data_IF_069224733317
#
_entry.id   IF_069224733317
#
_cell.length_a   1.000
_cell.length_b   1.000
_cell.length_c   1.000
_cell.angle_alpha   90.00
_cell.angle_beta   90.00
_cell.angle_gamma   90.00
#
_symmetry.space_group_name_H-M   'P 1'
#
loop_
_entity.id
_entity.type
_entity.pdbx_description
1 polymer ?
#
# COMPACT_ATOMS: atom_id res chain seq x y z
N UNK A 1 -3.06 5.47 16.09
CA UNK A 1 -3.06 4.58 15.11
C UNK A 1 -4.15 5.03 14.05
N UNK A 2 -3.39 5.09 12.67
CA UNK A 2 -4.53 5.60 11.45
C UNK A 2 -5.57 4.41 11.39
N UNK A 3 -6.85 5.16 11.16
CA UNK A 3 -7.42 4.17 10.72
C UNK A 3 -7.18 3.48 9.19
N UNK A 4 -8.09 2.55 8.30
CA UNK A 4 -7.46 1.92 7.27
C UNK A 4 -8.02 3.23 6.23
N UNK A 5 -9.08 4.10 6.39
CA UNK A 5 -9.03 5.21 5.36
C UNK A 5 -8.32 6.11 5.74
N UNK A 6 -7.71 6.20 6.34
CA UNK A 6 -6.34 7.28 6.84
C UNK A 6 -4.94 7.07 6.22
N UNK A 7 -5.32 5.74 6.13
CA UNK A 7 -4.50 4.65 5.50
C UNK A 7 -3.91 4.68 4.19
N UNK A 8 -4.88 4.41 3.61
CA UNK A 8 -5.38 4.79 2.07
C UNK A 8 -5.05 6.55 1.70
N UNK A 9 -4.86 7.34 2.42
CA UNK A 9 -4.56 8.48 2.02
C UNK A 9 -3.32 9.36 2.22
N UNK A 10 -2.35 8.08 3.45
CA UNK A 10 -1.39 8.82 3.83
C UNK A 10 -0.69 7.89 2.24
N UNK A 11 -0.84 6.80 1.83
CA UNK A 11 -0.43 5.87 0.98
C UNK A 11 -0.38 7.04 -0.29
N UNK A 12 -1.38 7.58 -0.53
CA UNK A 12 -1.59 7.92 -1.99
C UNK A 12 -0.79 9.55 -1.80
N UNK A 13 -1.10 10.00 -0.79
CA UNK A 13 -0.56 11.43 -0.81
C UNK A 13 1.40 11.28 -0.84
N UNK A 14 1.13 10.16 -0.09
CA UNK A 14 3.18 9.75 0.12
C UNK A 14 3.63 9.39 -1.73
N UNK A 15 2.72 8.42 -2.47
CA UNK A 15 2.90 7.96 -3.88
C UNK A 15 2.96 9.43 -4.63
N UNK A 16 2.30 10.54 -4.74
CA UNK A 16 2.23 11.54 -5.16
C UNK A 16 3.32 12.45 -5.02
N UNK A 17 3.65 13.01 -3.64
CA UNK A 17 4.90 13.28 -3.54
C UNK A 17 6.28 13.02 -3.90
N UNK A 18 6.40 11.75 -3.86
CA UNK A 18 7.41 11.16 -4.36
C UNK A 18 7.34 10.84 -5.71
N UNK A 19 6.51 11.25 -6.68
CA UNK A 19 6.49 11.15 -8.10
C UNK A 19 6.62 12.39 -8.64
N UNK A 20 5.84 13.24 -8.20
CA UNK A 20 5.44 14.80 -8.21
C UNK A 20 6.41 16.02 -7.75
N UNK A 21 6.46 15.71 -6.08
CA UNK A 21 7.44 16.29 -5.67
C UNK A 21 5.76 17.42 -4.27
N UNK A 22 4.90 16.49 -4.98
CA UNK A 22 3.44 17.65 -4.18
C UNK A 22 2.65 16.77 -4.50
N UNK A 23 1.64 17.13 -4.03
CA UNK A 23 -0.11 16.06 -3.87
C UNK A 23 -0.86 17.96 -3.54
N UNK A 24 -1.59 17.87 -4.23
CA UNK A 24 -2.75 18.80 -4.27
C UNK A 24 -4.23 17.75 -3.97
N UNK A 25 -5.64 18.28 -3.32
CA UNK A 25 -6.37 17.61 -2.97
C UNK A 25 -7.38 17.31 -4.46
N UNK A 26 -7.02 17.50 -5.48
CA UNK A 26 -7.61 17.20 -6.84
C UNK A 26 -7.10 16.67 -7.16
N UNK A 27 -5.54 15.91 -6.71
CA UNK A 27 -4.75 14.71 -7.62
C UNK A 27 -5.28 13.46 -6.27
N UNK A 28 -5.54 14.04 -4.94
CA UNK A 28 -5.59 12.62 -4.39
C UNK A 28 -7.15 11.85 -4.28
N UNK A 29 -8.04 12.77 -5.23
CA UNK A 29 -9.39 13.09 -5.28
C UNK A 29 -9.93 12.09 -6.65
N UNK A 30 -8.76 12.60 -7.36
CA UNK A 30 -8.83 11.52 -8.59
C UNK A 30 -8.17 10.06 -8.66
N UNK A 31 -6.88 10.19 -7.45
CA UNK A 31 -6.34 8.85 -7.33
C UNK A 31 -7.45 7.85 -6.32
N UNK A 32 -8.23 8.25 -5.39
CA UNK A 32 -9.12 7.90 -4.75
C UNK A 32 -10.35 7.09 -5.39
N UNK A 33 -10.40 8.22 -6.26
CA UNK A 33 -12.07 8.39 -6.92
C UNK A 33 -13.08 8.50 -5.50
N UNK A 34 -12.61 9.71 -4.79
CA UNK A 34 -13.52 10.35 -4.19
C UNK A 34 -14.03 11.91 -4.29
N UNK A 35 -14.99 12.55 -3.92
CA UNK A 35 -15.13 13.86 -4.27
C UNK A 35 -13.82 14.75 -3.33
N UNK A 36 -13.80 15.98 -3.75
CA UNK A 36 -12.62 16.37 -3.79
C UNK A 36 -13.10 17.78 -1.76
N UNK A 37 -14.07 17.68 -1.54
CA UNK A 37 -15.02 17.46 -0.15
C UNK A 37 -14.25 16.67 0.99
N UNK A 38 -14.31 15.41 0.52
CA UNK A 38 -13.90 14.47 1.65
C UNK A 38 -12.57 14.14 1.67
N UNK A 39 -11.94 14.49 1.17
CA UNK A 39 -10.35 14.53 0.86
C UNK A 39 -9.92 15.69 1.80
N UNK A 40 -10.89 17.13 1.71
CA UNK A 40 -10.48 18.07 2.29
C UNK A 40 -10.92 17.39 3.96
N UNK A 41 -11.87 16.84 4.18
CA UNK A 41 -12.24 16.70 5.26
C UNK A 41 -11.05 15.91 5.85
N UNK A 42 -10.44 14.75 5.48
CA UNK A 42 -9.24 14.01 5.52
C UNK A 42 -8.04 14.68 6.04
N UNK A 43 -7.84 15.24 5.08
CA UNK A 43 -6.44 16.07 5.14
C UNK A 43 -7.08 17.25 6.31
N UNK A 44 -7.97 17.24 6.53
CA UNK A 44 -7.76 18.26 8.08
C UNK A 44 -7.69 17.68 9.17
N UNK A 45 -8.07 16.31 9.08
CA UNK A 45 -8.45 15.12 10.33
C UNK A 45 -7.02 14.79 10.35
N UNK A 46 -5.99 14.32 8.98
CA UNK A 46 -4.70 14.61 9.26
C UNK A 46 -3.78 14.95 9.60
N UNK A 47 -4.12 16.56 9.21
CA UNK A 47 -2.99 17.75 9.92
C UNK A 47 -3.63 17.90 11.83
N UNK A 48 -5.09 17.48 12.13
CA UNK A 48 -4.75 17.56 13.30
C UNK A 48 -4.25 16.47 14.09
N UNK A 49 -4.13 14.98 13.63
CA UNK A 49 -3.43 13.94 14.51
C UNK A 49 -1.97 14.14 13.69
N UNK A 50 -1.03 14.97 13.37
CA UNK A 50 0.10 15.43 13.06
C UNK A 50 1.05 14.30 11.88
N UNK A 51 -0.16 14.13 11.21
CA UNK A 51 0.47 13.25 10.00
C UNK A 51 0.99 14.04 8.77
N UNK A 52 0.22 15.44 8.81
CA UNK A 52 0.55 16.30 7.44
C UNK A 52 0.53 18.18 8.07
N UNK A 53 1.10 18.53 7.41
CA UNK A 53 1.07 20.19 7.27
C UNK A 53 -0.11 20.32 6.16
N UNK A 54 -1.51 21.13 6.75
CA UNK A 54 -1.73 21.60 5.54
C UNK A 54 -2.23 23.27 5.55
N UNK A 55 -1.76 23.90 4.36
CA UNK A 55 -2.08 24.98 4.34
C UNK A 55 -2.93 25.21 3.02
N UNK A 56 -4.14 26.07 3.55
CA UNK A 56 -5.42 26.06 2.10
C UNK A 56 -4.69 26.63 0.87
N UNK A 57 -3.29 27.57 0.70
CA UNK A 57 -2.71 27.81 -0.46
C UNK A 57 -1.19 27.44 -0.69
N UNK A 58 -0.78 27.15 0.14
CA UNK A 58 0.33 26.34 0.12
C UNK A 58 0.51 24.92 -0.58
N UNK A 59 -0.36 24.00 -0.28
CA UNK A 59 -0.46 22.94 -0.14
C UNK A 59 -0.35 21.90 0.87
N UNK A 60 -0.04 20.58 0.50
CA UNK A 60 0.33 19.51 1.70
C UNK A 60 1.56 19.04 1.54
N UNK A 61 1.64 19.06 2.89
CA UNK A 61 3.52 18.55 3.44
C UNK A 61 3.13 17.76 4.50
N UNK A 62 4.16 16.46 4.03
CA UNK A 62 3.77 15.04 5.05
C UNK A 62 4.81 15.67 6.26
N UNK A 63 4.18 15.34 7.68
CA UNK A 63 5.40 15.59 8.87
C UNK A 63 6.46 14.34 8.37
N UNK A 64 7.55 14.38 9.37
CA UNK A 64 8.25 13.13 9.32
C UNK A 64 7.92 11.80 10.12
N UNK A 65 5.94 12.30 10.69
CA UNK A 65 5.66 11.19 11.53
C UNK A 65 5.26 10.15 10.44
N UNK A 66 4.12 11.56 9.09
CA UNK A 66 3.60 10.65 8.01
C UNK A 66 4.22 10.04 7.01
N UNK A 67 5.58 10.80 6.34
CA UNK A 67 6.47 9.96 6.02
C UNK A 67 6.61 9.01 6.18
N UNK A 68 7.09 8.69 7.62
CA UNK A 68 7.54 7.26 7.61
C UNK A 68 6.56 6.86 7.64
N UNK A 69 5.13 6.82 7.94
CA UNK A 69 3.74 5.72 8.00
C UNK A 69 3.73 5.71 6.62
N UNK A 70 3.61 6.80 5.54
CA UNK A 70 3.18 6.60 4.12
C UNK A 70 4.36 5.33 3.50
N UNK A 71 5.25 5.92 3.73
CA UNK A 71 6.45 5.06 2.96
C UNK A 71 6.27 3.22 3.55
N UNK A 72 6.07 3.11 4.71
CA UNK A 72 6.09 1.59 5.11
C UNK A 72 4.28 1.22 4.69
N UNK A 73 3.91 1.90 4.56
CA UNK A 73 2.28 1.33 3.55
C UNK A 73 2.70 1.01 2.14
N UNK A 74 3.20 1.88 1.67
CA UNK A 74 3.53 1.56 0.43
C UNK A 74 4.91 -0.02 -0.56
N UNK A 75 5.40 0.25 1.15
CA UNK A 75 6.28 -0.74 1.07
C UNK A 75 5.73 -2.38 1.64
N UNK A 76 4.28 -1.80 2.38
CA UNK A 76 3.30 -3.36 2.43
C UNK A 76 2.76 -3.61 1.43
N UNK A 77 2.26 -2.55 1.03
CA UNK A 77 1.25 -2.73 -0.28
C UNK A 77 2.29 -3.99 -1.07
N UNK A 78 3.18 -3.03 -1.52
CA UNK A 78 4.34 -3.98 -2.53
C UNK A 78 4.67 -5.33 -2.25
N UNK A 79 5.19 -5.57 -0.99
CA UNK A 79 5.22 -7.04 -0.64
C UNK A 79 4.25 -7.72 -0.34
N UNK A 80 3.13 -7.22 -0.23
CA UNK A 80 1.83 -7.88 -0.22
C UNK A 80 1.28 -8.85 -1.92
N UNK A 81 1.93 -7.50 -2.77
CA UNK A 81 1.82 -7.94 -4.47
C UNK A 81 2.95 -8.78 -4.85
N UNK A 82 4.10 -8.90 -4.21
CA UNK A 82 5.26 -9.64 -4.37
C UNK A 82 4.62 -11.24 -3.87
N UNK A 83 4.18 -11.61 -2.91
CA UNK A 83 3.90 -12.42 -2.05
C UNK A 83 2.81 -13.06 -3.29
N UNK A 84 1.83 -12.30 -3.97
CA UNK A 84 1.17 -12.54 -4.44
C UNK A 84 0.92 -13.27 -5.54
N UNK A 85 2.06 -12.82 -6.44
CA UNK A 85 2.93 -13.22 -7.69
C UNK A 85 3.21 -14.34 -7.39
N UNK A 86 4.48 -14.16 -6.21
CA UNK A 86 5.31 -15.45 -5.97
C UNK A 86 4.01 -16.79 -5.99
N UNK A 87 2.95 -16.98 -5.04
CA UNK A 87 2.34 -18.05 -5.15
C UNK A 87 1.19 -18.04 -6.53
N UNK A 88 1.02 -17.20 -7.55
CA UNK A 88 0.84 -17.37 -8.77
C UNK A 88 -0.83 -17.55 -9.02
N UNK A 89 -0.76 -16.17 -8.38
CA UNK A 89 -2.50 -15.74 -8.36
C UNK A 89 -1.83 -14.51 -9.53
N UNK A 90 -3.61 -14.50 -10.49
CA UNK A 90 -3.75 -14.15 -11.57
C UNK A 90 -3.01 -12.56 -11.15
N UNK A 91 -2.51 -11.74 -12.42
CA UNK A 91 -2.22 -10.60 -12.02
C UNK A 91 -3.34 -9.42 -11.97
N UNK A 92 -4.72 -10.01 -12.97
CA UNK A 92 -5.79 -8.91 -12.58
C UNK A 92 -6.65 -9.01 -11.31
N UNK A 93 -5.94 -10.10 -10.49
CA UNK A 93 -7.01 -10.00 -9.01
C UNK A 93 -5.51 -9.57 -8.05
N UNK A 94 -4.30 -9.73 -8.26
CA UNK A 94 -4.22 -9.08 -7.14
C UNK A 94 -4.09 -7.88 -6.57
N UNK A 95 -4.02 -6.45 -7.32
CA UNK A 95 -4.61 -5.47 -6.35
C UNK A 95 -5.70 -5.10 -5.56
N UNK A 96 -6.78 -6.09 -6.46
CA UNK A 96 -7.99 -5.97 -5.16
C UNK A 96 -7.55 -6.63 -3.94
N UNK A 97 -6.99 -7.53 -4.13
CA UNK A 97 -6.55 -8.36 -2.89
C UNK A 97 -5.57 -7.88 -1.53
N UNK A 98 -4.78 -7.64 -2.55
CA UNK A 98 -3.97 -6.68 -1.61
C UNK A 98 -4.95 -5.29 -0.66
N UNK A 99 -5.75 -4.64 -1.88
CA UNK A 99 -6.44 -3.77 -1.22
C UNK A 99 -7.19 -4.60 0.10
N UNK A 100 -7.60 -5.69 0.02
CA UNK A 100 -8.74 -6.29 1.18
C UNK A 100 -7.98 -6.69 2.24
N UNK A 101 -6.43 -7.54 1.97
CA UNK A 101 -6.00 -7.40 3.67
C UNK A 101 -4.78 -6.67 3.97
N UNK A 102 -4.24 -5.61 3.27
CA UNK A 102 -3.01 -4.66 3.89
C UNK A 102 -3.27 -4.16 5.30
N UNK A 103 -4.79 -3.97 5.60
CA UNK A 103 -5.02 -3.02 6.73
C UNK A 103 -5.32 -3.68 8.03
N UNK A 104 -5.11 -5.18 7.47
CA UNK A 104 -5.74 -5.97 8.43
C UNK A 104 -4.74 -7.24 8.81
N UNK A 105 -3.36 -7.41 8.47
CA UNK A 105 -1.92 -8.17 8.52
C UNK A 105 -1.15 -7.40 9.08
N UNK A 106 -0.66 -8.58 10.15
CA UNK A 106 0.43 -7.78 11.32
C UNK A 106 1.79 -7.55 10.61
N UNK A 107 2.37 -7.09 11.22
CA UNK A 107 4.13 -6.70 11.34
C UNK A 107 4.73 -7.78 10.89
N UNK A 108 4.25 -8.36 12.20
CA UNK A 108 5.43 -10.15 12.39
C UNK A 108 4.75 -10.90 11.06
N UNK A 109 3.61 -11.09 10.98
CA UNK A 109 3.35 -11.65 9.39
C UNK A 109 3.60 -11.41 8.20
N UNK A 110 4.14 -10.10 8.04
CA UNK A 110 4.89 -9.29 6.77
C UNK A 110 5.84 -9.96 6.53
N UNK A 111 6.74 -9.66 8.06
CA UNK A 111 7.98 -10.23 7.93
C UNK A 111 8.41 -11.69 7.90
N UNK A 112 7.13 -12.48 8.37
CA UNK A 112 7.39 -13.96 8.00
C UNK A 112 7.35 -14.04 6.28
N UNK A 113 6.49 -13.32 5.98
CA UNK A 113 6.10 -13.34 4.13
C UNK A 113 7.52 -12.70 3.62
N UNK A 114 8.01 -11.84 3.91
CA UNK A 114 9.37 -11.28 3.35
C UNK A 114 10.33 -12.27 3.45
N UNK A 115 10.45 -12.93 4.73
CA UNK A 115 11.48 -14.54 4.68
C UNK A 115 11.41 -15.31 3.71
N UNK A 116 10.00 -15.32 3.45
CA UNK A 116 9.83 -16.70 2.41
C UNK A 116 9.99 -16.05 1.36
N UNK A 117 9.72 -14.80 1.01
CA UNK A 117 9.95 -14.04 -0.44
C UNK A 117 11.43 -14.58 -0.50
N UNK A 118 12.13 -13.72 -0.21
CA UNK A 118 13.76 -14.15 -0.17
C UNK A 118 13.98 -15.14 -0.58
N UNK A 119 13.61 -16.30 0.57
CA UNK A 119 13.85 -17.80 0.30
C UNK A 119 13.68 -18.52 -1.03
N UNK A 120 12.51 -17.80 -1.62
CA UNK A 120 12.06 -18.14 -3.16
C UNK A 120 12.97 -17.47 -3.99
N UNK A 121 12.94 -15.96 -3.92
CA UNK A 121 14.25 -15.56 -5.16
C UNK A 121 15.25 -15.97 -4.85
N UNK A 122 16.23 -16.79 -3.83
CA UNK A 122 17.50 -17.37 -3.64
C UNK A 122 17.47 -18.47 -3.91
N UNK A 123 16.12 -19.10 -4.75
CA UNK A 123 15.84 -20.49 -5.23
C UNK A 123 14.85 -20.35 -6.62
N UNK A 124 15.56 -20.04 -7.26
CA UNK A 124 14.64 -19.87 -8.52
C UNK A 124 13.68 -21.15 -8.91
N UNK A 125 14.57 -22.03 -8.74
CA UNK A 125 13.85 -23.65 -9.13
C UNK A 125 12.57 -24.21 -7.89
N UNK A 126 12.80 -23.17 -7.05
CA UNK A 126 12.12 -23.64 -5.88
C UNK A 126 10.56 -22.98 -6.38
N UNK A 127 10.69 -22.26 -7.16
CA UNK A 127 9.62 -20.93 -7.37
C UNK A 127 8.35 -22.25 -9.18
N UNK A 128 9.36 -22.54 -9.45
CA UNK A 128 8.59 -23.37 -10.73
C UNK A 128 8.53 -25.37 -10.21
N UNK A 129 9.38 -25.01 -9.16
CA UNK A 129 8.42 -26.38 -8.62
C UNK A 129 7.14 -26.15 -8.38
N UNK A 130 6.97 -25.18 -6.81
CA UNK A 130 5.65 -25.08 -6.38
C UNK A 130 4.55 -24.98 -7.51
N UNK A 131 4.94 -23.76 -8.33
CA UNK A 131 3.51 -24.19 -9.68
C UNK A 131 3.42 -25.22 -10.14
N UNK A 132 4.07 -26.01 -10.90
CA UNK A 132 4.18 -27.42 -11.39
C UNK A 132 3.06 -28.08 -10.03
N UNK A 133 3.51 -27.88 -9.03
CA UNK A 133 2.56 -28.73 -7.68
C UNK A 133 1.32 -28.33 -7.93
N UNK A 134 0.88 -26.87 -7.80
CA UNK A 134 -0.20 -26.33 -8.07
C UNK A 134 -0.72 -26.58 -9.04
N UNK A 135 -0.41 -26.63 -10.57
CA UNK A 135 -1.19 -27.40 -11.60
C UNK A 135 -1.15 -28.18 -11.49
N UNK A 136 -0.68 -29.65 -10.95
CA UNK A 136 -0.59 -30.95 -10.40
C UNK A 136 -2.35 -31.13 -9.78
N UNK A 137 -2.07 -30.48 -9.23
CA UNK A 137 -3.33 -30.42 -7.75
C UNK A 137 -4.52 -29.31 -8.16
N UNK A 138 -4.81 -29.07 -8.88
CA UNK A 138 -5.77 -27.88 -9.26
C UNK A 138 -7.35 -28.44 -7.85
N UNK A 139 -7.54 -27.39 -7.16
CA UNK A 139 -8.70 -27.28 -6.14
C UNK A 139 -9.84 -27.30 -7.58
N UNK A 140 -11.04 -28.36 -7.06
CA UNK A 140 -12.29 -28.54 -7.82
C UNK A 140 -13.21 -27.10 -7.98
#
# INVERSE_FOLDING_TARGET
MPTPSMEDYLEQIYKLIEDKGYARVSDIAESLGVHPSSVTKMVQKLDRETYLVYEKYRGLMLTPKGRKIGKRLVERHALLEDFLRLVGVDEELIYKDVEGIEHHISIEALDKINGMIQFFSERPGLKEELHRYQQAHPED
#
